data_IF_081765157231
#
_entry.id   IF_081765157231
#
_cell.length_a   1.000
_cell.length_b   1.000
_cell.length_c   1.000
_cell.angle_alpha   90.00
_cell.angle_beta   90.00
_cell.angle_gamma   90.00
#
_symmetry.space_group_name_H-M   'P 1'
#
loop_
_entity.id
_entity.type
_entity.pdbx_description
1 polymer ?
#
# COMPACT_ATOMS: atom_id res chain seq x y z
N UNK A 1 -8.70 -5.93 -35.68
CA UNK A 1 -9.90 -6.10 -34.85
C UNK A 1 -10.38 -7.03 -34.77
N UNK A 2 -10.66 -7.99 -33.67
CA UNK A 2 -11.78 -9.01 -33.72
C UNK A 2 -13.27 -8.75 -32.93
N UNK A 3 -14.34 -8.89 -33.25
CA UNK A 3 -15.27 -8.52 -32.88
C UNK A 3 -16.23 -10.21 -32.44
N UNK A 4 -16.60 -10.14 -31.27
CA UNK A 4 -17.65 -11.19 -30.82
C UNK A 4 -19.09 -10.69 -30.83
N UNK A 5 -19.74 -11.34 -31.46
CA UNK A 5 -21.51 -11.08 -31.41
C UNK A 5 -22.11 -12.01 -30.67
N UNK A 6 -23.18 -12.06 -29.76
CA UNK A 6 -23.81 -13.39 -29.85
C UNK A 6 -25.43 -14.06 -30.28
N UNK A 7 -25.46 -14.88 -29.56
CA UNK A 7 -26.67 -15.63 -30.79
C UNK A 7 -28.25 -14.11 -31.27
N UNK A 8 -28.21 -13.07 -30.57
CA UNK A 8 -29.01 -12.02 -31.67
C UNK A 8 -28.19 -11.17 -32.17
N UNK A 9 -27.02 -11.33 -32.26
CA UNK A 9 -26.06 -10.49 -33.40
C UNK A 9 -25.57 -9.02 -32.72
N UNK A 10 -25.99 -9.39 -31.07
CA UNK A 10 -25.76 -8.06 -30.60
C UNK A 10 -23.97 -7.91 -29.90
N UNK A 11 -23.40 -7.27 -30.27
CA UNK A 11 -21.49 -7.03 -30.00
C UNK A 11 -21.61 -7.08 -28.23
N UNK A 12 -20.72 -7.98 -28.13
CA UNK A 12 -20.50 -8.25 -26.42
C UNK A 12 -19.15 -7.93 -26.57
N UNK A 13 -18.11 -7.97 -27.48
CA UNK A 13 -16.48 -7.30 -26.85
C UNK A 13 -15.68 -7.52 -28.13
N UNK A 14 -15.05 -6.26 -28.03
CA UNK A 14 -13.75 -6.17 -28.99
C UNK A 14 -12.72 -6.35 -28.83
N UNK A 15 -11.73 -7.04 -29.22
CA UNK A 15 -10.63 -7.04 -29.45
C UNK A 15 -9.71 -6.88 -30.21
N UNK A 16 -8.33 -6.12 -29.78
CA UNK A 16 -7.28 -5.71 -30.86
C UNK A 16 -6.63 -6.87 -31.36
N UNK A 17 -6.43 -6.85 -31.90
CA UNK A 17 -5.15 -7.66 -32.57
C UNK A 17 -3.66 -7.35 -32.61
N UNK A 18 -2.84 -8.06 -31.84
CA UNK A 18 -1.34 -7.42 -32.24
C UNK A 18 -0.77 -8.11 -33.29
N UNK A 19 -0.50 -6.87 -33.96
CA UNK A 19 0.15 -7.18 -35.64
C UNK A 19 1.84 -7.08 -35.32
N UNK A 20 2.02 -7.08 -34.44
CA UNK A 20 3.85 -7.18 -33.81
C UNK A 20 4.20 -8.89 -33.41
N UNK A 21 5.36 -9.29 -33.57
CA UNK A 21 5.68 -11.05 -33.60
C UNK A 21 6.33 -10.29 -32.24
N UNK A 22 5.47 -11.08 -31.02
CA UNK A 22 6.56 -11.65 -29.69
C UNK A 22 5.39 -10.74 -28.81
N UNK A 23 4.48 -9.77 -29.32
CA UNK A 23 4.09 -8.67 -27.95
C UNK A 23 2.69 -9.56 -27.61
N UNK A 24 2.46 -9.21 -26.41
CA UNK A 24 1.52 -9.37 -25.93
C UNK A 24 0.11 -8.17 -25.66
N UNK A 25 -0.77 -7.98 -25.95
CA UNK A 25 -1.79 -7.09 -25.49
C UNK A 25 -3.00 -7.66 -24.72
N UNK A 26 -3.40 -6.97 -23.90
CA UNK A 26 -3.93 -7.01 -22.56
C UNK A 26 -5.22 -5.89 -22.84
N UNK A 27 -6.27 -6.41 -23.02
CA UNK A 27 -7.41 -4.97 -22.55
C UNK A 27 -7.75 -5.33 -20.89
N UNK A 28 -7.38 -4.64 -20.22
CA UNK A 28 -7.56 -4.09 -18.68
C UNK A 28 -9.09 -4.73 -18.57
N UNK A 29 -9.76 -3.89 -19.39
CA UNK A 29 -11.66 -3.70 -19.19
C UNK A 29 -11.89 -5.33 -18.93
N UNK A 30 -11.03 -6.16 -19.97
CA UNK A 30 -11.73 -7.68 -20.02
C UNK A 30 -11.14 -8.71 -19.10
N UNK A 31 -10.35 -7.79 -17.75
CA UNK A 31 -9.92 -8.45 -16.76
C UNK A 31 -9.59 -7.58 -15.78
N UNK A 32 -10.66 -7.99 -14.67
CA UNK A 32 -11.10 -7.26 -13.19
C UNK A 32 -10.26 -7.05 -12.66
N UNK A 33 -9.51 -8.51 -12.24
CA UNK A 33 -8.39 -8.74 -11.32
C UNK A 33 -7.48 -7.79 -11.37
N UNK A 34 -6.64 -7.55 -12.99
CA UNK A 34 -5.70 -7.16 -13.28
C UNK A 34 -6.44 -5.31 -13.32
N UNK A 35 -7.05 -5.05 -13.37
CA UNK A 35 -7.48 -3.57 -13.11
C UNK A 35 -7.32 -3.35 -11.44
N UNK A 36 -7.79 -4.06 -10.54
CA UNK A 36 -7.89 -3.74 -9.13
C UNK A 36 -6.60 -4.14 -8.93
N UNK A 37 -5.78 -5.04 -9.93
CA UNK A 37 -4.24 -4.64 -9.31
C UNK A 37 -3.55 -3.47 -9.70
N UNK A 38 -3.33 -2.72 -10.67
CA UNK A 38 -3.72 -1.73 -11.37
C UNK A 38 -3.55 -0.11 -10.27
N UNK A 39 -5.19 -0.58 -9.54
CA UNK A 39 -5.73 0.40 -8.75
C UNK A 39 -4.82 0.73 -7.36
N UNK A 40 -4.49 -0.60 -6.96
CA UNK A 40 -4.20 -0.96 -5.37
C UNK A 40 -2.97 0.16 -5.08
N UNK A 41 -2.26 0.51 -5.62
CA UNK A 41 -1.31 1.61 -5.37
C UNK A 41 -2.09 2.88 -4.84
N UNK A 42 -2.92 3.63 -5.71
CA UNK A 42 -3.74 4.79 -5.52
C UNK A 42 -5.15 4.69 -4.80
N UNK A 43 -5.41 3.33 -4.61
CA UNK A 43 -6.28 3.21 -3.07
C UNK A 43 -5.59 2.89 -1.75
N UNK A 44 -4.26 2.55 -1.76
CA UNK A 44 -3.49 2.68 -0.55
C UNK A 44 -3.18 3.66 0.01
N UNK A 45 -2.43 5.12 -1.27
CA UNK A 45 -2.58 6.29 -0.92
C UNK A 45 -3.67 6.70 -0.11
N UNK A 46 -4.69 6.96 -0.80
CA UNK A 46 -5.88 7.58 -0.81
C UNK A 46 -6.35 6.87 1.22
N UNK A 47 -6.64 5.59 1.30
CA UNK A 47 -6.78 5.24 2.46
C UNK A 47 -5.68 5.61 3.77
N UNK A 48 -4.36 5.88 3.07
CA UNK A 48 -3.20 6.54 4.21
C UNK A 48 -3.57 8.03 4.48
N UNK A 49 -4.09 8.54 3.43
CA UNK A 49 -4.27 10.05 3.41
C UNK A 49 -5.77 10.49 4.80
N UNK A 50 -6.30 9.49 4.59
CA UNK A 50 -7.57 9.33 5.58
C UNK A 50 -7.36 8.99 6.58
N UNK A 51 -6.43 7.88 6.98
CA UNK A 51 -5.74 8.27 8.53
C UNK A 51 -5.31 9.42 9.28
N UNK A 52 -4.68 10.44 8.56
CA UNK A 52 -4.22 11.33 8.48
C UNK A 52 -2.69 11.33 7.14
N UNK A 53 -2.28 13.06 8.08
CA UNK A 53 -0.74 13.87 7.57
C UNK A 53 0.43 12.74 7.66
N UNK A 54 0.30 12.62 8.85
CA UNK A 54 1.81 11.65 9.17
C UNK A 54 1.71 10.11 8.77
N UNK A 55 0.57 9.53 7.93
CA UNK A 55 0.71 7.85 7.87
C UNK A 55 0.60 8.46 6.32
N UNK A 56 0.39 9.61 5.91
CA UNK A 56 0.62 9.83 4.28
C UNK A 56 1.72 10.14 4.24
N UNK A 57 2.34 10.63 4.56
CA UNK A 57 3.94 10.63 4.69
C UNK A 57 4.62 9.69 4.64
N UNK A 58 4.61 8.92 6.16
CA UNK A 58 5.01 7.55 6.17
C UNK A 58 5.28 6.61 4.47
N UNK A 59 3.58 6.86 4.50
CA UNK A 59 3.85 6.11 2.52
C UNK A 59 4.42 6.43 1.53
N UNK A 60 4.62 7.51 1.11
CA UNK A 60 5.69 8.29 0.29
C UNK A 60 6.84 7.89 0.74
N UNK A 61 7.33 7.55 2.17
CA UNK A 61 8.65 8.03 3.10
C UNK A 61 8.92 6.06 2.52
N UNK A 62 8.06 5.05 2.64
CA UNK A 62 8.32 3.74 2.91
C UNK A 62 8.13 3.59 1.50
N UNK A 63 7.76 3.70 0.77
CA UNK A 63 8.00 3.67 -1.03
C UNK A 63 8.92 4.09 -1.62
N UNK A 64 9.66 5.06 -1.13
CA UNK A 64 10.93 5.32 -1.33
C UNK A 64 11.89 4.20 -0.86
N UNK A 65 11.78 4.00 0.43
CA UNK A 65 12.83 3.39 1.18
C UNK A 65 12.53 2.13 1.19
N UNK A 66 11.84 1.19 0.93
CA UNK A 66 11.11 -0.34 0.34
C UNK A 66 10.14 -0.58 -1.01
N UNK A 67 10.33 -0.27 -2.02
CA UNK A 67 9.80 -0.40 -3.00
C UNK A 67 8.97 -1.64 -3.39
N UNK A 68 9.66 -2.68 -3.00
CA UNK A 68 9.26 -3.87 -3.29
C UNK A 68 8.81 -4.48 -2.55
N UNK A 69 8.38 -3.88 -1.18
CA UNK A 69 7.40 -4.43 0.19
C UNK A 69 6.71 -3.79 0.84
N UNK A 70 6.71 -2.36 0.36
CA UNK A 70 5.85 -1.59 0.83
C UNK A 70 4.05 -1.27 0.75
N UNK A 71 3.70 -2.17 -0.29
CA UNK A 71 2.32 -2.48 -0.22
C UNK A 71 1.97 -3.63 0.79
N UNK A 72 2.25 -4.47 0.86
CA UNK A 72 2.33 -5.55 1.77
C UNK A 72 2.24 -5.03 3.48
N UNK A 73 3.44 -4.01 3.64
CA UNK A 73 3.67 -3.56 4.61
C UNK A 73 2.42 -2.11 5.15
N UNK A 74 1.71 -1.50 4.46
CA UNK A 74 0.78 -0.79 4.23
C UNK A 74 -0.76 -1.44 4.18
N UNK A 75 -0.77 -2.65 3.29
CA UNK A 75 -2.17 -3.70 4.10
C UNK A 75 -2.45 -3.65 5.07
N UNK A 76 -0.80 -4.07 5.93
CA UNK A 76 -0.64 -4.81 7.29
C UNK A 76 -1.20 -3.54 8.44
N UNK A 77 -0.60 -2.55 7.97
CA UNK A 77 -1.22 -0.81 8.57
C UNK A 77 -2.43 -0.51 8.16
N UNK A 78 -3.07 -0.97 7.03
CA UNK A 78 -4.44 -0.22 7.08
C UNK A 78 -5.08 -1.46 8.05
N UNK A 79 -5.10 -2.32 7.74
CA UNK A 79 -5.56 -3.88 8.78
C UNK A 79 -5.71 -3.55 10.83
N UNK A 80 -4.50 -2.94 10.91
CA UNK A 80 -4.16 -2.17 12.04
C UNK A 80 -5.19 -1.35 12.37
N UNK A 81 -5.36 -0.36 11.25
CA UNK A 81 -6.22 1.09 11.74
C UNK A 81 -7.74 0.40 12.25
N UNK A 82 -7.97 -0.82 11.55
CA UNK A 82 -9.80 -1.39 12.05
C UNK A 82 -9.82 -1.89 13.63
N UNK A 83 -8.34 -2.27 13.94
CA UNK A 83 -8.39 -2.44 15.74
C UNK A 83 -8.18 -1.68 16.51
N UNK A 84 -6.95 -0.12 16.04
CA UNK A 84 -6.45 0.73 16.91
C UNK A 84 -7.21 2.08 16.54
N UNK A 85 -7.57 2.66 16.11
CA UNK A 85 -8.48 3.13 15.33
C UNK A 85 -7.13 4.26 14.67
N UNK A 86 -7.95 5.26 13.98
CA UNK A 86 -7.15 6.07 13.08
C UNK A 86 -6.01 7.10 13.64
N UNK A 87 -6.61 7.54 15.04
CA UNK A 87 -5.34 8.88 15.42
C UNK A 87 -4.34 8.19 16.16
N UNK A 88 -4.57 6.45 16.77
CA UNK A 88 -3.38 5.73 17.11
C UNK A 88 -2.42 5.80 16.14
N UNK A 89 -2.53 5.19 15.06
CA UNK A 89 -1.69 4.65 13.84
C UNK A 89 -1.40 6.11 13.88
N UNK A 90 -2.00 7.02 13.25
CA UNK A 90 -0.87 8.18 12.50
C UNK A 90 0.08 8.78 13.40
N UNK A 91 -0.13 8.74 14.80
CA UNK A 91 0.94 9.30 15.88
C UNK A 91 2.05 8.01 15.72
N UNK A 92 1.52 6.80 16.29
CA UNK A 92 2.64 5.99 15.58
C UNK A 92 3.23 5.99 14.57
N UNK A 93 2.91 6.09 13.02
CA UNK A 93 3.85 6.21 11.93
C UNK A 93 4.71 8.12 11.80
N UNK A 94 4.03 8.54 12.71
CA UNK A 94 4.97 9.70 13.09
C UNK A 94 6.10 9.71 13.66
N UNK A 95 5.77 9.05 14.88
CA UNK A 95 6.86 8.41 15.58
C UNK A 95 7.91 7.50 14.86
N UNK A 96 7.50 6.80 13.91
CA UNK A 96 8.02 5.68 12.76
C UNK A 96 8.69 6.29 12.29
N UNK A 97 8.73 6.81 11.30
CA UNK A 97 8.91 8.24 10.12
C UNK A 97 10.61 8.92 11.03
N UNK A 98 9.56 9.70 12.22
CA UNK A 98 10.70 10.20 12.53
C UNK A 98 12.12 9.30 13.53
N UNK A 99 12.12 8.24 13.43
CA UNK A 99 13.31 6.93 14.14
C UNK A 99 13.24 6.20 12.95
N UNK A 100 12.93 6.68 11.36
CA UNK A 100 13.37 5.79 10.39
C UNK A 100 12.41 4.45 10.28
N UNK A 101 11.68 4.22 10.83
CA UNK A 101 11.35 2.37 11.41
C UNK A 101 10.22 2.13 9.84
N UNK A 102 10.70 1.19 9.15
CA UNK A 102 9.81 1.06 8.24
C UNK A 102 9.60 -0.64 8.16
N UNK A 103 9.49 -1.31 8.97
CA UNK A 103 8.81 -2.48 9.34
C UNK A 103 7.01 -2.63 10.50
N UNK A 104 7.12 -3.68 9.71
CA UNK A 104 5.28 -4.25 10.55
C UNK A 104 5.69 -4.17 11.45
N UNK A 105 6.38 -4.85 12.70
CA UNK A 105 6.74 -5.27 13.56
C UNK A 105 7.13 -4.29 14.78
N UNK A 106 7.88 -3.77 14.38
CA UNK A 106 8.42 -2.64 15.17
C UNK A 106 6.93 -1.33 15.40
N UNK A 107 6.41 -0.90 14.25
CA UNK A 107 5.18 -0.30 14.02
C UNK A 107 4.08 -1.22 15.45
N UNK A 108 4.09 -2.42 15.27
CA UNK A 108 2.74 -3.03 15.96
C UNK A 108 3.12 -2.39 17.83
N UNK A 109 5.14 -3.37 17.38
CA UNK A 109 5.37 -2.37 19.02
C UNK A 109 5.03 -1.28 19.46
N UNK A 110 5.56 0.17 18.74
CA UNK A 110 5.37 1.04 18.88
C UNK A 110 3.58 1.34 19.48
N UNK A 111 2.61 0.92 18.92
CA UNK A 111 1.11 1.10 19.24
C UNK A 111 0.93 -0.19 20.36
N UNK A 112 1.39 -1.18 20.58
CA UNK A 112 1.42 -2.05 21.69
C UNK A 112 2.01 -1.27 23.22
N UNK A 113 2.86 -0.84 23.22
CA UNK A 113 3.91 0.02 24.17
C UNK A 113 3.01 1.03 24.05
N UNK A 114 2.02 1.71 23.65
CA UNK A 114 1.97 2.99 23.51
C UNK A 114 2.96 3.94 23.23
N UNK A 115 4.45 3.52 22.43
CA UNK A 115 5.25 4.42 22.31
C UNK A 115 5.07 6.35 21.79
N UNK A 116 3.90 6.06 20.78
CA UNK A 116 2.90 6.95 20.04
C UNK A 116 2.89 8.93 20.77
N UNK A 117 2.78 7.85 22.54
CA UNK A 117 2.34 9.31 23.23
C UNK A 117 3.55 10.12 23.81
N UNK A 118 4.73 9.15 24.19
CA UNK A 118 6.04 9.73 24.65
C UNK A 118 6.51 10.89 23.87
N UNK A 119 7.23 11.93 24.58
CA UNK A 119 7.98 12.57 24.12
C UNK A 119 9.29 11.74 23.83
N UNK A 120 9.77 12.36 22.27
CA UNK A 120 10.86 11.84 21.52
C UNK A 120 12.12 12.55 22.95
N UNK A 121 12.55 11.72 23.65
CA UNK A 121 13.99 12.33 23.92
C UNK A 121 15.07 11.65 22.78
N UNK A 122 15.65 12.63 22.07
CA UNK A 122 16.34 12.56 20.88
C UNK A 122 17.66 12.00 21.36
N UNK A 123 17.95 10.32 21.52
CA UNK A 123 18.84 9.76 22.00
C UNK A 123 18.33 8.22 22.32
N UNK A 124 17.01 7.73 22.54
CA UNK A 124 17.18 6.24 22.82
C UNK A 124 16.74 5.05 21.93
N UNK A 125 17.10 4.96 21.04
CA UNK A 125 16.99 3.87 19.77
C UNK A 125 18.20 2.99 19.50
N UNK A 126 19.49 3.65 19.68
CA UNK A 126 21.07 3.03 19.78
C UNK A 126 20.79 1.76 20.54
N UNK A 127 20.14 0.78 20.73
CA UNK A 127 20.52 -0.37 21.25
C UNK A 127 19.35 -1.27 20.45
N UNK A 128 19.22 -2.01 19.87
CA UNK A 128 18.81 -3.13 19.48
C UNK A 128 18.55 -3.58 17.97
N UNK A 129 19.82 -3.84 17.01
CA UNK A 129 20.26 -4.55 16.32
C UNK A 129 19.21 -5.74 16.13
N UNK A 130 18.39 -6.10 15.62
CA UNK A 130 17.46 -7.50 15.18
C UNK A 130 18.23 -8.06 14.23
N UNK A 131 19.42 -8.67 14.11
CA UNK A 131 20.07 -9.39 13.49
C UNK A 131 18.95 -10.86 14.53
N UNK A 132 18.38 -11.97 12.90
CA UNK A 132 18.52 -12.89 13.28
C UNK A 132 17.97 -13.61 11.36
#
# INVERSE_FOLDING_TARGET
MLQIYNKHFKEVAIHQICTSQGEFITNPSHNPKLEHFLSRPSQHEQKMSEIGKDARDFFFSLKVKKPSSYQRIISSILHLSQTYGRNIINQSLKRANIYGIYNYLSINKIIEEGLYNKESLIGAWHSRRFCK
#
